data_IF_099468379897
#
_entry.id   IF_099468379897
#
_cell.length_a   1.000
_cell.length_b   1.000
_cell.length_c   1.000
_cell.angle_alpha   90.00
_cell.angle_beta   90.00
_cell.angle_gamma   90.00
#
_symmetry.space_group_name_H-M   'P 1'
#
loop_
_entity.id
_entity.type
_entity.pdbx_description
1 polymer ?
#
# COMPACT_ATOMS: atom_id res chain seq x y z
N UNK A 1 18.79 -24.12 40.34
CA UNK A 1 19.03 -23.04 40.10
C UNK A 1 19.87 -21.83 40.84
N UNK A 2 20.53 -20.66 39.88
CA UNK A 2 19.71 -19.79 39.00
C UNK A 2 20.97 -20.52 38.09
N UNK A 3 20.50 -20.31 36.48
CA UNK A 3 20.40 -19.00 35.44
C UNK A 3 21.52 -17.97 35.23
N UNK A 4 21.97 -18.00 34.17
CA UNK A 4 23.65 -17.87 33.67
C UNK A 4 23.32 -17.54 32.04
N UNK A 5 22.27 -16.54 31.21
CA UNK A 5 22.64 -16.65 30.27
C UNK A 5 24.04 -15.79 29.63
N UNK A 6 24.37 -16.19 28.41
CA UNK A 6 25.20 -15.67 27.64
C UNK A 6 24.61 -15.14 26.27
N UNK A 7 24.97 -14.45 26.01
CA UNK A 7 24.09 -14.02 25.02
C UNK A 7 25.06 -14.44 23.28
N UNK A 8 23.99 -14.45 22.58
CA UNK A 8 23.89 -14.42 21.05
C UNK A 8 24.85 -13.11 20.66
N UNK A 9 25.95 -13.42 20.00
CA UNK A 9 26.80 -12.25 19.64
C UNK A 9 26.10 -12.59 18.07
N UNK A 10 25.97 -10.88 17.53
CA UNK A 10 25.78 -10.76 16.47
C UNK A 10 26.79 -10.05 15.46
N UNK A 11 26.48 -10.78 14.24
CA UNK A 11 27.59 -10.77 12.84
C UNK A 11 26.79 -9.96 12.13
N UNK A 12 27.18 -8.77 11.37
CA UNK A 12 26.46 -7.89 10.56
C UNK A 12 26.35 -8.13 9.56
N UNK A 13 25.28 -7.35 8.89
CA UNK A 13 24.66 -7.25 7.55
C UNK A 13 25.15 -7.87 6.17
N UNK A 14 25.05 -8.73 5.57
CA UNK A 14 25.21 -8.89 4.19
C UNK A 14 24.65 -7.27 3.50
N UNK A 15 25.47 -6.32 3.34
CA UNK A 15 25.31 -5.45 2.61
C UNK A 15 25.68 -6.26 0.95
N UNK A 16 24.12 -6.82 -0.34
CA UNK A 16 24.63 -7.37 -1.13
C UNK A 16 23.66 -7.23 -1.89
N UNK A 17 22.32 -6.31 -2.29
CA UNK A 17 21.45 -6.79 -2.82
C UNK A 17 21.17 -5.08 -3.51
N UNK A 18 21.15 -5.32 -4.44
CA UNK A 18 20.71 -4.55 -6.17
C UNK A 18 21.32 -3.68 -6.12
N UNK A 19 21.96 -2.86 -6.89
CA UNK A 19 22.44 -1.74 -7.87
C UNK A 19 22.33 -2.73 -9.78
N UNK A 20 21.43 -3.19 -9.84
CA UNK A 20 21.31 -3.93 -11.26
C UNK A 20 20.50 -2.70 -11.66
N UNK A 21 21.25 -1.91 -12.61
CA UNK A 21 21.11 -0.72 -13.28
C UNK A 21 20.58 -1.12 -14.61
N UNK A 22 19.58 0.10 -14.77
CA UNK A 22 18.60 -0.19 -15.98
C UNK A 22 19.29 -0.39 -16.72
N UNK A 23 20.47 -0.69 -17.18
CA UNK A 23 21.28 -0.82 -18.73
C UNK A 23 20.82 -2.68 -18.80
N UNK A 24 20.95 -3.26 -17.18
CA UNK A 24 21.20 -4.71 -17.39
C UNK A 24 19.24 -5.02 -17.13
N UNK A 25 18.39 -4.80 -17.07
CA UNK A 25 17.01 -5.13 -17.49
C UNK A 25 16.55 -4.83 -18.99
N UNK A 26 17.52 -3.55 -19.41
CA UNK A 26 17.42 -3.44 -20.95
C UNK A 26 18.07 -4.34 -21.46
N UNK A 27 19.16 -5.44 -21.05
CA UNK A 27 19.96 -6.21 -21.99
C UNK A 27 18.47 -7.61 -21.94
N UNK A 28 17.88 -7.97 -20.81
CA UNK A 28 16.62 -9.10 -20.74
C UNK A 28 15.67 -8.93 -21.85
N UNK A 29 15.19 -7.28 -21.67
CA UNK A 29 14.03 -7.04 -22.53
C UNK A 29 14.32 -7.01 -24.24
N UNK A 30 15.64 -6.89 -24.64
CA UNK A 30 16.33 -6.80 -25.99
C UNK A 30 16.02 -8.37 -26.80
N UNK A 31 16.24 -9.71 -25.55
CA UNK A 31 16.75 -11.24 -25.88
C UNK A 31 15.23 -11.55 -26.35
N UNK A 32 14.24 -11.20 -26.39
CA UNK A 32 12.57 -11.29 -26.55
C UNK A 32 12.19 -10.79 -27.91
N UNK A 33 12.86 -9.84 -28.97
CA UNK A 33 12.60 -9.45 -29.87
C UNK A 33 13.48 -9.18 -30.85
N UNK A 34 14.56 -10.07 -31.34
CA UNK A 34 14.94 -10.59 -32.14
C UNK A 34 14.19 -11.12 -33.70
N UNK A 35 14.58 -10.79 -34.14
CA UNK A 35 14.04 -11.47 -35.63
C UNK A 35 15.32 -12.51 -36.25
N UNK A 36 15.22 -13.93 -36.50
CA UNK A 36 15.71 -14.89 -36.11
C UNK A 36 16.30 -14.53 -37.66
N UNK A 37 17.60 -14.33 -37.89
CA UNK A 37 18.31 -14.13 -39.20
C UNK A 37 18.84 -15.54 -39.82
N UNK A 38 18.40 -15.73 -40.96
CA UNK A 38 18.94 -16.55 -42.52
C UNK A 38 18.59 -17.74 -41.92
N UNK A 39 17.74 -18.58 -42.01
CA UNK A 39 17.86 -20.19 -42.44
C UNK A 39 18.25 -20.88 -43.06
N UNK A 40 19.52 -21.95 -42.57
CA UNK A 40 20.35 -22.68 -43.03
C UNK A 40 19.96 -23.15 -43.34
N UNK A 41 19.46 -23.77 -44.69
CA UNK A 41 18.77 -25.17 -45.62
C UNK A 41 19.17 -26.66 -44.49
N UNK A 42 18.96 -26.70 -43.70
CA UNK A 42 18.95 -28.26 -43.93
C UNK A 42 18.12 -29.15 -44.33
N UNK A 43 18.80 -30.66 -44.67
CA UNK A 43 18.27 -31.57 -45.34
C UNK A 43 17.23 -32.38 -45.07
N UNK A 44 16.18 -32.50 -46.43
CA UNK A 44 14.74 -33.27 -45.72
C UNK A 44 14.68 -34.96 -45.31
N UNK A 45 15.33 -35.19 -44.31
CA UNK A 45 14.86 -36.58 -44.31
C UNK A 45 14.65 -36.94 -42.49
N UNK A 46 13.26 -36.65 -41.79
CA UNK A 46 12.53 -36.79 -41.33
C UNK A 46 11.68 -36.25 -40.39
N UNK A 47 10.69 -35.62 -41.86
CA UNK A 47 9.50 -35.16 -41.08
C UNK A 47 8.52 -36.55 -40.11
N UNK A 48 8.49 -37.04 -39.46
CA UNK A 48 7.66 -37.68 -38.37
C UNK A 48 5.99 -37.05 -39.08
N UNK A 49 5.57 -37.54 -39.50
CA UNK A 49 4.16 -37.60 -40.13
C UNK A 49 3.13 -37.75 -38.45
N UNK A 50 2.72 -37.18 -37.97
CA UNK A 50 1.76 -36.86 -37.08
C UNK A 50 0.49 -36.14 -37.68
N UNK A 51 -0.39 -37.62 -38.31
CA UNK A 51 -1.60 -37.53 -38.67
C UNK A 51 -2.48 -38.91 -38.16
N UNK A 52 -3.54 -38.17 -37.82
CA UNK A 52 -4.67 -38.93 -37.06
C UNK A 52 -5.26 -39.68 -38.52
N UNK A 53 -4.91 -41.20 -37.72
CA UNK A 53 -5.64 -42.34 -38.88
C UNK A 53 -6.93 -42.29 -39.08
N UNK A 54 -8.00 -41.58 -39.54
CA UNK A 54 -9.47 -42.09 -39.63
C UNK A 54 -9.48 -43.03 -40.83
N UNK A 55 -10.17 -43.95 -40.03
CA UNK A 55 -10.96 -45.58 -40.51
C UNK A 55 -11.82 -45.97 -41.41
N UNK A 56 -12.41 -44.40 -42.11
CA UNK A 56 -13.55 -44.87 -42.89
C UNK A 56 -13.73 -43.74 -43.88
N UNK A 57 -12.64 -43.61 -45.15
CA UNK A 57 -13.55 -43.58 -46.46
C UNK A 57 -12.08 -43.53 -47.21
N UNK A 58 -12.48 -45.15 -47.80
CA UNK A 58 -11.30 -45.67 -48.64
C UNK A 58 -11.51 -44.75 -50.32
N UNK A 59 -10.88 -44.04 -50.42
CA UNK A 59 -10.72 -43.85 -52.15
C UNK A 59 -9.73 -44.80 -52.60
N UNK A 60 -10.11 -45.26 -53.46
CA UNK A 60 -8.54 -45.81 -54.13
C UNK A 60 -7.29 -45.01 -54.62
N UNK A 61 -6.50 -45.15 -53.65
CA UNK A 61 -5.21 -44.48 -53.93
C UNK A 61 -4.47 -45.20 -54.51
N UNK A 62 -3.77 -44.44 -55.82
CA UNK A 62 -2.84 -45.24 -56.75
C UNK A 62 -1.77 -46.00 -56.04
N UNK A 63 -1.29 -47.16 -56.60
CA UNK A 63 -0.18 -48.23 -55.89
C UNK A 63 0.84 -47.27 -55.27
N UNK A 64 1.61 -47.71 -54.39
CA UNK A 64 2.31 -46.33 -53.75
C UNK A 64 3.59 -47.18 -54.34
N UNK A 65 4.83 -46.63 -54.69
CA UNK A 65 5.57 -46.39 -55.42
C UNK A 65 6.44 -47.56 -55.12
N UNK A 66 6.48 -48.08 -53.90
CA UNK A 66 6.88 -48.94 -53.28
C UNK A 66 6.42 -50.44 -53.57
N UNK A 67 5.08 -50.11 -54.11
CA UNK A 67 4.45 -51.32 -53.66
C UNK A 67 4.61 -51.43 -55.68
N UNK A 68 4.78 -50.89 -56.91
CA UNK A 68 5.18 -50.69 -58.06
C UNK A 68 6.40 -51.64 -57.52
N UNK A 69 7.59 -50.84 -56.73
CA UNK A 69 9.05 -51.55 -57.15
C UNK A 69 9.18 -53.32 -56.60
N UNK A 70 8.30 -53.33 -55.61
CA UNK A 70 7.77 -54.78 -55.24
C UNK A 70 7.42 -55.92 -55.73
N UNK A 71 6.42 -55.66 -56.50
CA UNK A 71 5.79 -55.48 -58.12
C UNK A 71 6.91 -56.50 -59.28
N UNK A 72 7.44 -54.96 -59.19
CA UNK A 72 8.32 -55.66 -60.61
C UNK A 72 9.80 -56.34 -60.38
N UNK A 73 9.95 -56.54 -58.80
CA UNK A 73 10.85 -57.07 -58.44
C UNK A 73 10.75 -58.53 -58.39
N UNK A 74 9.22 -58.68 -57.85
CA UNK A 74 8.69 -60.02 -58.10
C UNK A 74 8.19 -60.82 -59.44
N UNK A 75 7.77 -60.28 -60.69
CA UNK A 75 7.73 -60.35 -62.30
C UNK A 75 9.15 -60.58 -62.31
N UNK A 76 10.21 -59.74 -62.26
CA UNK A 76 11.66 -60.15 -62.48
C UNK A 76 12.17 -61.64 -61.71
N UNK A 77 11.98 -61.78 -60.75
CA UNK A 77 12.34 -63.49 -60.39
C UNK A 77 11.16 -64.12 -60.73
N UNK A 78 10.04 -63.96 -61.35
CA UNK A 78 9.07 -64.69 -62.00
C UNK A 78 9.86 -65.32 -63.11
N UNK A 79 10.21 -64.44 -64.13
CA UNK A 79 10.76 -64.15 -65.49
C UNK A 79 12.32 -64.70 -65.67
N UNK A 80 12.80 -64.91 -64.49
CA UNK A 80 14.19 -65.81 -64.39
C UNK A 80 14.03 -67.03 -64.09
N UNK A 81 14.60 -68.40 -65.09
CA UNK A 81 14.62 -69.33 -65.10
C UNK A 81 15.71 -70.01 -64.09
N UNK A 82 15.34 -70.54 -62.72
CA UNK A 82 15.74 -70.93 -61.61
C UNK A 82 16.99 -71.65 -62.05
N UNK A 83 18.21 -70.62 -62.21
CA UNK A 83 19.25 -71.34 -62.60
C UNK A 83 20.05 -71.80 -60.85
N UNK A 84 20.32 -72.87 -59.88
CA UNK A 84 20.52 -73.41 -59.29
C UNK A 84 21.38 -72.83 -58.69
N UNK A 85 21.50 -72.29 -57.53
CA UNK A 85 22.95 -71.29 -56.90
C UNK A 85 23.71 -72.50 -56.74
N UNK A 86 25.27 -72.17 -56.71
CA UNK A 86 26.65 -73.03 -57.03
C UNK A 86 26.84 -73.59 -55.07
N UNK A 87 26.26 -74.16 -54.81
CA UNK A 87 26.71 -74.33 -53.40
C UNK A 87 27.85 -75.39 -53.75
N UNK A 88 29.12 -74.69 -53.03
CA UNK A 88 30.32 -74.79 -52.88
C UNK A 88 31.01 -76.34 -52.21
N UNK A 89 31.78 -77.10 -52.93
CA UNK A 89 32.53 -78.58 -52.82
C UNK A 89 32.65 -79.28 -51.09
N UNK A 90 31.53 -79.41 -50.08
CA UNK A 90 31.69 -79.84 -49.04
C UNK A 90 30.57 -80.87 -49.16
N UNK A 91 30.26 -81.68 -49.77
CA UNK A 91 29.60 -82.86 -49.32
C UNK A 91 31.11 -84.10 -49.64
N UNK A 92 31.23 -84.71 -48.93
CA UNK A 92 32.00 -86.09 -49.34
C UNK A 92 30.99 -87.23 -49.86
N UNK A 93 31.55 -86.86 -51.66
CA UNK A 93 30.49 -87.58 -52.69
C UNK A 93 30.37 -89.00 -52.12
N UNK A 94 29.04 -89.33 -52.11
CA UNK A 94 28.70 -91.32 -52.06
C UNK A 94 28.87 -91.48 -53.33
N UNK A 95 29.47 -90.86 -54.49
CA UNK A 95 29.41 -90.79 -55.99
C UNK A 95 29.87 -92.34 -56.45
N UNK A 96 31.05 -92.81 -55.12
CA UNK A 96 32.00 -94.30 -55.35
C UNK A 96 31.68 -95.50 -55.04
N UNK A 97 30.11 -95.43 -55.09
CA UNK A 97 29.95 -96.91 -55.15
C UNK A 97 28.61 -97.82 -55.54
N UNK A 98 28.65 -96.98 -56.76
CA UNK A 98 28.46 -97.11 -58.11
C UNK A 98 29.30 -97.25 -59.05
N UNK A 99 29.35 -98.70 -59.68
CA UNK A 99 30.70 -98.71 -61.15
C UNK A 99 29.47 -98.59 -62.17
N UNK A 100 29.49 -97.40 -62.48
CA UNK A 100 28.80 -97.32 -63.75
C UNK A 100 29.82 -96.06 -64.76
N UNK A 101 31.47 -96.66 -64.71
CA UNK A 101 32.45 -96.43 -65.82
C UNK A 101 31.94 -97.55 -67.03
N UNK A 102 31.71 -97.09 -67.54
CA UNK A 102 31.84 -97.91 -69.09
C UNK A 102 33.11 -98.05 -69.45
N UNK A 103 34.08 -99.10 -68.65
CA UNK A 103 35.20 -100.03 -69.14
C UNK A 103 35.06 -99.86 -70.80
N UNK A 104 35.77 -99.31 -71.57
CA UNK A 104 36.55 -99.43 -72.84
C UNK A 104 36.91 -100.90 -72.72
N UNK A 105 36.52 -102.12 -73.40
CA UNK A 105 36.96 -103.01 -73.67
C UNK A 105 37.71 -103.11 -74.99
N UNK A 106 39.26 -103.82 -73.98
CA UNK A 106 40.26 -103.95 -74.84
C UNK A 106 40.55 -105.31 -73.72
N UNK A 107 40.53 -106.43 -75.18
CA UNK A 107 40.66 -108.03 -74.66
C UNK A 107 41.70 -108.32 -73.48
N UNK A 108 41.16 -109.61 -73.50
CA UNK A 108 41.91 -110.69 -72.52
C UNK A 108 41.36 -110.99 -71.37
N UNK A 109 40.80 -112.08 -71.02
CA UNK A 109 40.68 -112.58 -69.71
C UNK A 109 39.35 -112.28 -68.62
N UNK A 110 38.30 -113.25 -68.96
CA UNK A 110 37.61 -113.08 -68.05
C UNK A 110 37.87 -113.54 -66.18
N UNK A 111 38.14 -112.90 -65.35
CA UNK A 111 38.39 -113.63 -64.08
C UNK A 111 37.61 -114.24 -63.57
N UNK A 112 36.09 -114.39 -63.86
CA UNK A 112 35.29 -114.82 -63.07
C UNK A 112 35.11 -116.33 -63.60
N UNK A 113 35.22 -117.69 -62.87
CA UNK A 113 34.98 -118.47 -63.01
C UNK A 113 33.40 -118.76 -63.19
N UNK A 114 33.45 -119.29 -64.60
CA UNK A 114 32.60 -120.27 -65.12
C UNK A 114 32.14 -121.03 -64.42
N UNK A 115 31.15 -121.06 -62.99
CA UNK A 115 30.36 -122.33 -62.20
C UNK A 115 29.93 -123.27 -63.25
N UNK A 116 31.23 -124.07 -63.39
CA UNK A 116 30.79 -125.00 -64.64
C UNK A 116 29.34 -126.46 -63.86
N UNK A 117 28.48 -126.17 -64.55
CA UNK A 117 27.46 -126.73 -64.23
C UNK A 117 27.77 -128.76 -64.40
N UNK A 118 27.69 -129.27 -63.42
CA UNK A 118 27.72 -130.70 -64.30
C UNK A 118 26.79 -131.10 -65.56
N UNK A 119 27.18 -131.91 -66.34
CA UNK A 119 26.88 -132.36 -67.69
C UNK A 119 25.82 -133.04 -67.72
N UNK A 120 24.23 -131.80 -67.44
CA UNK A 120 23.31 -132.54 -67.14
C UNK A 120 22.88 -133.66 -68.89
N UNK A 121 22.29 -134.59 -68.46
CA UNK A 121 21.94 -135.28 -69.62
C UNK A 121 20.38 -135.59 -70.05
N UNK A 122 19.57 -134.77 -69.69
CA UNK A 122 18.32 -134.74 -70.06
C UNK A 122 17.59 -133.29 -70.44
N UNK A 123 16.75 -133.39 -71.43
CA UNK A 123 15.95 -131.68 -71.84
C UNK A 123 15.60 -131.24 -70.41
N UNK A 124 14.76 -131.81 -69.88
CA UNK A 124 14.01 -131.46 -68.64
C UNK A 124 15.07 -130.94 -67.66
N UNK A 125 16.35 -131.56 -67.06
CA UNK A 125 17.11 -130.96 -66.33
C UNK A 125 17.80 -129.90 -66.65
N UNK A 126 17.67 -129.89 -68.39
CA UNK A 126 18.36 -128.64 -69.06
C UNK A 126 17.43 -126.55 -68.51
N UNK A 127 15.72 -127.80 -69.00
CA UNK A 127 14.93 -126.81 -68.80
C UNK A 127 15.04 -126.30 -67.44
N UNK A 128 15.16 -126.66 -66.51
CA UNK A 128 15.09 -126.45 -64.98
C UNK A 128 16.12 -125.64 -64.62
N UNK A 129 17.10 -126.12 -65.01
CA UNK A 129 18.62 -125.00 -64.94
C UNK A 129 18.30 -123.55 -65.48
N UNK A 130 17.91 -123.69 -66.57
CA UNK A 130 17.16 -122.11 -67.53
C UNK A 130 15.78 -121.77 -66.53
N UNK A 131 15.39 -122.15 -66.12
CA UNK A 131 14.12 -121.50 -65.28
C UNK A 131 15.13 -121.16 -64.35
N UNK A 132 15.79 -122.00 -63.70
CA UNK A 132 16.66 -121.72 -62.04
C UNK A 132 17.30 -120.48 -62.19
N UNK A 133 18.08 -120.27 -63.18
CA UNK A 133 18.90 -118.86 -63.79
C UNK A 133 18.09 -118.23 -63.90
N UNK A 134 16.91 -118.03 -64.88
CA UNK A 134 16.00 -116.70 -64.81
C UNK A 134 15.41 -116.71 -63.75
N UNK A 135 14.93 -117.44 -62.34
CA UNK A 135 14.47 -117.22 -61.12
C UNK A 135 16.15 -116.46 -60.38
N UNK A 136 17.03 -116.62 -60.01
CA UNK A 136 17.69 -116.25 -59.90
C UNK A 136 17.88 -114.41 -60.21
N UNK A 137 18.08 -114.49 -61.97
CA UNK A 137 18.61 -113.60 -62.51
C UNK A 137 17.26 -112.63 -61.80
N UNK A 138 16.21 -112.63 -61.97
CA UNK A 138 14.75 -112.14 -62.10
C UNK A 138 14.67 -111.74 -60.48
N UNK A 139 14.81 -112.45 -59.27
CA UNK A 139 14.46 -112.39 -58.08
C UNK A 139 15.91 -111.35 -57.59
N UNK A 140 17.29 -111.29 -58.04
CA UNK A 140 18.51 -110.40 -58.36
C UNK A 140 17.93 -109.33 -58.48
N UNK A 141 17.06 -109.21 -60.10
CA UNK A 141 16.56 -107.94 -60.74
C UNK A 141 15.46 -107.57 -59.28
N UNK A 142 14.82 -107.64 -58.84
CA UNK A 142 13.84 -107.41 -57.88
C UNK A 142 14.52 -106.84 -56.31
N UNK A 143 15.62 -107.29 -56.29
CA UNK A 143 15.92 -106.92 -55.19
C UNK A 143 16.91 -105.98 -55.20
N UNK A 144 17.87 -105.81 -56.35
CA UNK A 144 18.12 -104.39 -57.18
C UNK A 144 17.38 -103.15 -56.85
N UNK A 145 16.09 -103.63 -57.67
CA UNK A 145 15.09 -102.32 -57.34
C UNK A 145 14.59 -101.91 -56.04
N UNK A 146 14.73 -102.89 -55.32
CA UNK A 146 13.85 -102.71 -54.06
C UNK A 146 15.27 -101.84 -53.02
N UNK A 147 16.37 -102.49 -53.29
CA UNK A 147 17.72 -101.66 -52.93
C UNK A 147 17.74 -100.40 -53.25
N UNK A 148 17.37 -99.70 -54.89
CA UNK A 148 17.57 -98.57 -55.39
C UNK A 148 16.28 -97.41 -54.89
N UNK A 149 15.02 -98.71 -54.72
CA UNK A 149 14.28 -97.57 -53.55
C UNK A 149 14.37 -97.11 -52.55
N UNK A 150 14.66 -97.87 -51.61
CA UNK A 150 15.59 -97.84 -50.62
C UNK A 150 16.46 -96.90 -50.48
N UNK A 151 17.55 -96.70 -51.17
CA UNK A 151 18.29 -95.76 -51.49
C UNK A 151 17.81 -94.21 -51.53
N UNK A 152 16.89 -94.31 -52.79
CA UNK A 152 16.25 -92.97 -53.17
C UNK A 152 15.48 -92.56 -51.68
N UNK A 153 14.65 -93.04 -51.60
CA UNK A 153 14.00 -92.78 -50.07
C UNK A 153 15.12 -92.35 -48.58
N UNK A 154 15.96 -93.03 -48.23
CA UNK A 154 16.80 -92.64 -47.66
C UNK A 154 17.75 -91.32 -48.03
N UNK A 155 17.89 -90.93 -49.28
CA UNK A 155 18.56 -89.68 -50.15
C UNK A 155 17.70 -88.77 -49.55
N UNK A 156 16.20 -88.79 -49.96
CA UNK A 156 15.08 -88.04 -49.33
C UNK A 156 15.10 -87.46 -48.18
N UNK A 157 14.95 -88.68 -47.59
CA UNK A 157 14.86 -88.70 -45.90
C UNK A 157 15.85 -87.60 -45.32
N UNK A 158 17.29 -88.49 -45.58
CA UNK A 158 18.47 -87.29 -45.32
C UNK A 158 18.48 -85.71 -45.59
N UNK A 159 17.86 -85.85 -46.72
CA UNK A 159 17.52 -84.25 -47.58
C UNK A 159 16.59 -83.47 -46.76
N UNK A 160 15.46 -84.19 -46.33
CA UNK A 160 14.46 -83.45 -45.18
C UNK A 160 14.91 -83.28 -43.97
N UNK A 161 15.89 -84.23 -43.27
CA UNK A 161 16.28 -84.14 -42.32
C UNK A 161 17.16 -83.12 -42.10
N UNK A 162 18.09 -82.52 -43.04
CA UNK A 162 19.33 -81.32 -43.60
C UNK A 162 18.33 -79.94 -43.17
N UNK A 163 17.15 -80.09 -44.13
CA UNK A 163 16.32 -78.76 -44.24
C UNK A 163 15.71 -78.54 -42.74
N UNK A 164 15.63 -79.79 -42.09
CA UNK A 164 15.12 -79.19 -40.75
C UNK A 164 16.17 -78.82 -39.74
N UNK A 165 17.26 -79.35 -40.01
CA UNK A 165 18.54 -78.31 -39.47
C UNK A 165 18.56 -77.31 -39.64
N UNK A 166 18.83 -76.84 -40.31
CA UNK A 166 19.00 -75.62 -41.10
C UNK A 166 17.85 -74.84 -40.48
N UNK A 167 16.20 -74.95 -40.74
CA UNK A 167 15.00 -74.40 -39.79
C UNK A 167 15.41 -74.28 -38.26
N UNK A 168 15.63 -75.26 -38.32
CA UNK A 168 15.88 -75.26 -36.28
C UNK A 168 16.91 -74.28 -36.00
N UNK A 169 18.31 -74.13 -36.43
CA UNK A 169 19.18 -73.47 -36.40
C UNK A 169 18.69 -71.87 -36.32
N UNK A 170 17.99 -71.00 -37.73
CA UNK A 170 17.30 -70.15 -37.79
C UNK A 170 16.40 -69.52 -36.84
N UNK A 171 15.27 -70.94 -36.54
CA UNK A 171 14.77 -70.66 -35.32
C UNK A 171 15.61 -70.10 -34.11
N UNK A 172 16.16 -70.83 -33.82
CA UNK A 172 16.99 -71.04 -32.71
C UNK A 172 18.05 -68.96 -32.41
N UNK A 173 18.31 -68.69 -33.98
CA UNK A 173 19.43 -67.51 -34.39
C UNK A 173 18.19 -66.68 -33.92
N UNK A 174 17.00 -66.30 -34.35
CA UNK A 174 15.92 -65.37 -34.51
C UNK A 174 15.67 -65.51 -32.71
N UNK A 175 15.50 -66.98 -32.27
CA UNK A 175 14.95 -66.36 -30.75
C UNK A 175 15.55 -66.02 -30.01
N UNK A 176 17.27 -66.17 -30.06
CA UNK A 176 18.21 -65.21 -29.56
C UNK A 176 18.52 -63.88 -29.64
N UNK A 177 18.29 -63.41 -31.01
CA UNK A 177 18.02 -62.30 -31.24
C UNK A 177 16.56 -61.31 -30.36
N UNK A 178 16.03 -61.98 -30.46
CA UNK A 178 14.74 -61.62 -29.55
C UNK A 178 14.93 -61.51 -27.95
N UNK A 179 15.33 -62.92 -27.44
CA UNK A 179 15.88 -62.40 -26.05
C UNK A 179 17.37 -61.12 -25.84
N UNK A 180 17.94 -60.95 -27.00
CA UNK A 180 18.63 -59.87 -26.55
C UNK A 180 17.78 -58.83 -26.61
N UNK A 181 16.49 -58.35 -27.95
CA UNK A 181 16.01 -57.35 -28.07
C UNK A 181 15.31 -57.01 -25.71
N UNK A 182 14.47 -58.32 -25.79
CA UNK A 182 14.29 -58.62 -24.38
C UNK A 182 15.19 -57.78 -23.36
N UNK A 183 16.24 -58.05 -23.55
CA UNK A 183 17.12 -57.42 -21.99
C UNK A 183 17.99 -56.69 -21.95
N UNK A 184 17.64 -55.74 -23.70
CA UNK A 184 18.18 -54.07 -23.91
C UNK A 184 16.39 -53.38 -22.97
N UNK A 185 15.21 -54.22 -23.58
CA UNK A 185 14.36 -53.25 -23.18
C UNK A 185 13.82 -53.29 -21.68
N UNK A 186 14.50 -54.56 -21.14
CA UNK A 186 14.25 -54.42 -19.58
C UNK A 186 15.45 -53.44 -19.02
N UNK A 187 16.55 -53.42 -19.41
CA UNK A 187 17.76 -52.75 -18.94
C UNK A 187 17.04 -50.79 -19.35
N UNK A 188 16.05 -50.95 -20.29
CA UNK A 188 15.52 -49.27 -20.73
C UNK A 188 14.02 -49.05 -19.98
N UNK A 189 13.72 -50.09 -19.67
CA UNK A 189 12.37 -50.02 -18.43
C UNK A 189 13.08 -49.76 -17.02
N UNK A 190 14.06 -50.38 -16.28
CA UNK A 190 14.89 -49.81 -15.34
C UNK A 190 15.43 -48.47 -15.32
N UNK A 191 16.13 -48.74 -16.48
CA UNK A 191 16.18 -46.87 -16.71
C UNK A 191 15.58 -45.73 -16.35
N UNK A 192 14.39 -45.96 -17.04
CA UNK A 192 12.79 -44.92 -17.03
C UNK A 192 12.33 -45.23 -15.72
N UNK A 193 12.50 -45.89 -14.63
CA UNK A 193 12.09 -46.59 -13.27
C UNK A 193 12.43 -45.84 -12.39
N UNK A 194 14.04 -45.80 -13.05
CA UNK A 194 15.00 -44.69 -11.92
C UNK A 194 14.85 -42.88 -12.44
N UNK A 195 14.44 -42.99 -13.66
CA UNK A 195 14.16 -41.27 -14.02
C UNK A 195 13.10 -41.25 -13.42
N UNK A 196 12.17 -41.73 -13.11
CA UNK A 196 10.81 -41.44 -12.81
C UNK A 196 11.04 -41.24 -11.07
N UNK A 197 11.51 -42.14 -10.39
CA UNK A 197 11.69 -41.53 -9.06
C UNK A 197 12.37 -40.36 -9.00
N UNK A 198 13.80 -40.28 -9.66
CA UNK A 198 14.50 -38.78 -9.64
C UNK A 198 13.58 -37.98 -9.80
N UNK A 199 12.21 -37.63 -10.36
CA UNK A 199 11.37 -36.63 -10.89
C UNK A 199 10.49 -36.71 -9.85
N UNK A 200 10.09 -37.74 -9.13
CA UNK A 200 8.72 -37.59 -7.80
C UNK A 200 10.10 -37.09 -6.82
N UNK A 201 11.10 -37.41 -6.65
CA UNK A 201 12.06 -36.35 -5.70
C UNK A 201 12.29 -34.96 -6.05
N UNK A 202 12.59 -34.92 -7.28
CA UNK A 202 12.51 -33.63 -7.73
C UNK A 202 11.31 -32.64 -7.78
N UNK A 203 9.90 -32.91 -8.02
CA UNK A 203 8.72 -32.74 -7.58
C UNK A 203 8.54 -32.57 -5.81
N UNK A 204 9.04 -33.46 -4.70
CA UNK A 204 8.94 -33.39 -3.47
C UNK A 204 9.66 -32.23 -3.46
N UNK A 205 10.93 -31.82 -3.76
CA UNK A 205 11.84 -30.28 -3.12
C UNK A 205 10.77 -29.44 -3.72
N UNK A 206 10.57 -29.32 -5.07
CA UNK A 206 9.86 -28.34 -5.36
C UNK A 206 8.12 -28.07 -5.21
N UNK A 207 7.48 -29.09 -4.34
CA UNK A 207 6.60 -28.37 -3.61
C UNK A 207 6.82 -28.29 -2.14
N UNK A 208 7.64 -28.69 -1.99
CA UNK A 208 8.66 -27.81 -0.03
C UNK A 208 9.03 -26.55 -0.40
N UNK A 209 9.67 -26.12 -1.38
CA UNK A 209 9.84 -24.82 -1.65
C UNK A 209 9.00 -23.87 -2.15
N UNK A 210 7.87 -24.71 -3.08
CA UNK A 210 6.52 -23.91 -3.03
C UNK A 210 5.58 -23.46 -2.11
N UNK A 211 5.98 -24.70 -0.71
CA UNK A 211 4.87 -24.05 0.42
C UNK A 211 5.81 -23.23 1.22
N UNK A 212 7.42 -23.00 0.77
CA UNK A 212 8.07 -22.31 1.86
C UNK A 212 7.78 -20.72 1.27
N UNK A 213 7.92 -20.74 0.23
CA UNK A 213 7.91 -19.35 -0.62
C UNK A 213 5.81 -18.72 -0.70
N UNK A 214 5.41 -19.93 -0.93
CA UNK A 214 3.86 -19.23 0.16
C UNK A 214 3.41 -19.03 1.29
N UNK A 215 4.10 -19.23 2.43
CA UNK A 215 4.72 -18.77 3.65
C UNK A 215 5.43 -17.76 3.57
N UNK A 216 6.37 -17.06 3.59
CA UNK A 216 6.94 -16.39 2.93
C UNK A 216 5.76 -14.69 2.38
N UNK A 217 5.48 -14.90 1.51
CA UNK A 217 4.30 -14.40 0.87
C UNK A 217 2.92 -13.73 2.09
N UNK A 218 2.63 -14.91 2.54
CA UNK A 218 1.66 -14.19 3.76
C UNK A 218 2.39 -13.39 4.57
N UNK A 219 3.60 -13.78 4.88
CA UNK A 219 4.16 -13.48 6.13
C UNK A 219 4.71 -11.91 5.89
N UNK A 220 4.76 -11.75 4.51
CA UNK A 220 5.40 -10.55 3.78
C UNK A 220 3.74 -9.50 3.66
N UNK A 221 2.85 -10.19 3.58
CA UNK A 221 1.35 -9.26 3.49
C UNK A 221 1.14 -9.29 4.98
N UNK A 222 1.36 -10.03 5.95
CA UNK A 222 1.07 -9.61 7.40
C UNK A 222 1.73 -8.52 7.53
N UNK A 223 3.58 -8.16 6.96
CA UNK A 223 4.25 -7.02 7.83
C UNK A 223 3.55 -6.17 6.91
N UNK A 224 3.00 -6.11 5.41
CA UNK A 224 2.54 -5.00 4.36
C UNK A 224 1.36 -4.35 5.28
N UNK A 225 0.68 -5.53 6.01
CA UNK A 225 -0.67 -5.13 6.66
C UNK A 225 -0.94 -4.30 7.64
N UNK A 226 0.38 -4.81 8.79
CA UNK A 226 0.79 -3.80 9.98
C UNK A 226 1.41 -2.90 10.27
N UNK A 227 2.43 -2.58 8.90
CA UNK A 227 2.73 -1.32 8.29
C UNK A 227 1.90 -0.23 7.63
N UNK A 228 0.74 -1.28 7.05
CA UNK A 228 -0.69 -0.06 6.55
C UNK A 228 -1.61 0.09 7.75
N UNK A 229 -1.66 -0.32 8.95
CA UNK A 229 -2.32 0.11 10.39
C UNK A 229 -1.13 1.29 10.85
N UNK A 230 -0.18 0.79 10.99
CA UNK A 230 1.01 1.91 11.37
C UNK A 230 1.01 2.88 10.55
N UNK A 231 0.78 3.49 9.38
CA UNK A 231 1.13 4.42 8.83
C UNK A 231 -0.78 4.60 9.19
N UNK A 232 -1.76 4.53 8.37
CA UNK A 232 -2.97 4.74 9.19
C UNK A 232 -3.17 5.57 10.67
N UNK A 233 -2.72 4.89 11.77
CA UNK A 233 -2.76 5.76 12.87
C UNK A 233 -1.83 6.81 13.38
N UNK A 234 -0.62 6.75 12.45
CA UNK A 234 -0.01 7.73 12.51
C UNK A 234 -0.57 9.17 11.74
N UNK A 235 -1.06 8.63 10.73
CA UNK A 235 -2.29 9.95 10.48
C UNK A 235 -3.16 10.28 10.94
N UNK A 236 -3.77 9.30 11.59
CA UNK A 236 -4.96 9.98 12.39
C UNK A 236 -4.32 10.56 13.68
N UNK A 237 -3.07 10.22 14.21
CA UNK A 237 -2.98 11.14 15.34
C UNK A 237 -2.29 12.11 14.92
N UNK A 238 -1.58 12.19 14.07
CA UNK A 238 -1.15 13.62 13.28
C UNK A 238 -2.68 15.11 13.02
N UNK A 239 -3.50 14.08 12.18
CA UNK A 239 -5.19 14.75 12.09
C UNK A 239 -5.54 15.00 13.22
N UNK A 240 -5.85 14.21 14.40
CA UNK A 240 -6.12 14.60 15.98
C UNK A 240 -5.30 15.37 16.60
N UNK A 241 -3.95 16.12 16.44
CA UNK A 241 -3.33 16.81 16.80
C UNK A 241 -3.23 17.76 16.05
N UNK A 242 -3.58 18.24 14.93
CA UNK A 242 -3.91 18.89 14.18
C UNK A 242 -5.58 19.80 14.36
N UNK A 243 -6.29 18.75 14.71
CA UNK A 243 -7.72 19.48 14.98
C UNK A 243 -7.51 19.80 16.96
N UNK A 244 -6.97 18.79 17.58
CA UNK A 244 -6.50 19.64 18.96
C UNK A 244 -6.18 21.03 19.18
N UNK A 245 -5.09 21.47 18.16
CA UNK A 245 -4.27 22.30 17.95
C UNK A 245 -4.90 23.54 17.29
N UNK A 246 -6.41 23.48 16.73
CA UNK A 246 -7.36 24.12 15.84
C UNK A 246 -8.19 24.59 16.87
N UNK A 247 -8.32 23.71 17.96
CA UNK A 247 -9.62 23.56 19.26
C UNK A 247 -9.19 24.41 20.22
N UNK A 248 -7.37 24.56 20.56
CA UNK A 248 -6.57 25.69 21.72
C UNK A 248 -6.85 26.53 20.55
N UNK A 249 -6.51 26.96 19.50
CA UNK A 249 -6.10 27.78 18.90
C UNK A 249 -7.76 28.91 19.13
N UNK A 250 -9.06 28.25 18.79
CA UNK A 250 -10.22 28.46 19.15
C UNK A 250 -10.78 28.84 20.15
N UNK A 251 -10.24 28.00 21.34
CA UNK A 251 -10.32 29.07 22.77
C UNK A 251 -9.15 30.16 23.41
N UNK A 252 -8.50 29.66 22.85
CA UNK A 252 -7.35 30.83 22.96
C UNK A 252 -8.04 32.37 22.63
N UNK A 253 -8.02 32.24 20.93
CA UNK A 253 -9.42 33.45 20.57
C UNK A 253 -10.31 33.91 21.48
N UNK A 254 -11.42 32.46 21.61
CA UNK A 254 -12.24 32.99 22.29
C UNK A 254 -11.92 33.48 24.04
N UNK A 255 -11.53 33.00 23.98
CA UNK A 255 -10.37 33.59 26.05
C UNK A 255 -10.15 35.27 25.50
N UNK A 256 -9.30 35.44 24.69
CA UNK A 256 -9.11 36.90 23.93
C UNK A 256 -10.31 37.65 23.75
N UNK A 257 -11.15 37.08 23.57
CA UNK A 257 -12.45 37.97 22.78
C UNK A 257 -13.14 37.98 24.65
N UNK A 258 -12.86 37.37 25.52
CA UNK A 258 -13.81 37.15 26.60
C UNK A 258 -12.89 38.32 27.72
N UNK A 259 -11.79 38.45 27.26
CA UNK A 259 -11.10 39.53 27.94
C UNK A 259 -10.99 40.44 27.49
N UNK A 260 -10.92 41.16 26.66
CA UNK A 260 -11.22 41.92 25.30
C UNK A 260 -12.46 42.84 26.17
N UNK A 261 -14.08 41.63 26.36
CA UNK A 261 -14.93 42.48 26.88
C UNK A 261 -15.06 42.84 28.09
N UNK A 262 -14.17 41.70 28.99
CA UNK A 262 -13.71 42.34 29.98
C UNK A 262 -13.29 44.13 30.52
N UNK A 263 -12.15 43.64 29.25
CA UNK A 263 -11.87 45.54 29.79
C UNK A 263 -12.21 46.35 29.25
N UNK A 264 -13.19 46.53 28.20
CA UNK A 264 -14.24 47.53 27.89
C UNK A 264 -15.50 47.35 28.70
N UNK A 265 -15.54 46.29 29.54
CA UNK A 265 -16.57 46.75 30.68
C UNK A 265 -15.71 47.42 32.18
N UNK A 266 -14.71 46.95 32.36
CA UNK A 266 -13.56 47.77 32.94
C UNK A 266 -13.23 49.29 32.58
N UNK A 267 -12.88 49.33 31.44
CA UNK A 267 -13.21 50.82 31.12
C UNK A 267 -14.15 51.64 31.56
N UNK A 268 -15.74 51.13 30.72
CA UNK A 268 -17.08 51.48 31.08
C UNK A 268 -16.96 52.35 32.89
N UNK A 269 -16.44 50.52 33.51
CA UNK A 269 -16.82 51.04 35.02
C UNK A 269 -15.83 51.99 35.30
N UNK A 270 -14.81 52.27 35.21
CA UNK A 270 -13.64 53.35 35.15
C UNK A 270 -14.14 54.86 34.89
N UNK A 271 -14.77 54.86 33.62
CA UNK A 271 -15.59 55.85 33.35
C UNK A 271 -17.12 56.57 34.08
N UNK A 272 -17.70 55.21 34.29
CA UNK A 272 -18.69 55.55 35.34
C UNK A 272 -18.29 56.23 36.92
N UNK A 273 -17.25 55.64 37.18
CA UNK A 273 -16.20 55.82 38.59
C UNK A 273 -16.04 57.10 38.64
N UNK A 274 -15.43 57.85 37.44
CA UNK A 274 -15.01 58.89 37.06
C UNK A 274 -15.98 59.87 37.48
N UNK A 275 -17.36 59.71 36.35
CA UNK A 275 -18.49 60.49 36.76
C UNK A 275 -19.14 60.56 38.14
N UNK A 276 -18.79 59.24 39.05
CA UNK A 276 -18.85 58.96 40.22
C UNK A 276 -18.57 60.05 41.41
N UNK A 277 -17.44 60.13 41.20
CA UNK A 277 -15.81 61.02 41.56
C UNK A 277 -16.27 62.38 41.52
N UNK A 278 -16.56 62.67 40.20
CA UNK A 278 -16.53 64.04 39.85
C UNK A 278 -18.44 64.81 40.73
N UNK A 279 -19.36 63.54 40.61
CA UNK A 279 -20.44 64.22 41.02
C UNK A 279 -19.87 64.42 42.54
N UNK A 280 -19.08 63.65 43.12
CA UNK A 280 -19.04 64.15 44.71
C UNK A 280 -18.36 64.90 45.02
N UNK A 281 -17.07 65.21 44.35
CA UNK A 281 -16.39 66.26 44.28
C UNK A 281 -17.04 67.39 44.24
N UNK A 282 -18.13 67.79 42.97
CA UNK A 282 -19.33 68.67 43.01
C UNK A 282 -20.12 68.64 44.58
N UNK A 283 -20.47 67.32 44.87
CA UNK A 283 -21.13 67.35 46.07
C UNK A 283 -20.46 67.77 47.70
N UNK A 284 -19.31 67.33 47.48
CA UNK A 284 -17.97 68.08 48.52
C UNK A 284 -18.07 69.36 48.26
N UNK A 285 -18.18 70.53 47.40
CA UNK A 285 -17.75 72.09 46.96
C UNK A 285 -18.60 71.80 47.40
N UNK A 286 -20.43 71.45 46.82
CA UNK A 286 -21.41 72.27 47.16
C UNK A 286 -21.86 72.15 48.76
N UNK A 287 -21.02 70.77 49.83
CA UNK A 287 -21.08 70.79 50.76
C UNK A 287 -19.74 71.49 51.35
N UNK A 288 -19.29 72.08 51.08
CA UNK A 288 -18.52 73.45 51.31
C UNK A 288 -18.65 74.60 51.43
N UNK A 289 -19.43 75.05 49.89
CA UNK A 289 -20.06 76.12 50.07
C UNK A 289 -21.30 76.24 51.12
N UNK A 290 -22.08 75.49 51.13
CA UNK A 290 -23.15 75.45 52.43
C UNK A 290 -22.76 75.50 53.51
N UNK A 291 -21.19 75.11 54.01
CA UNK A 291 -20.64 75.06 55.19
C UNK A 291 -20.41 76.75 55.15
N UNK A 292 -19.57 77.50 54.13
CA UNK A 292 -19.03 78.77 53.97
C UNK A 292 -20.26 79.62 54.24
N UNK A 293 -21.75 79.61 53.74
CA UNK A 293 -22.67 80.33 53.76
C UNK A 293 -23.43 80.23 55.20
N UNK A 294 -23.31 78.88 55.50
CA UNK A 294 -23.86 78.67 57.09
C UNK A 294 -22.64 79.55 58.04
N UNK A 295 -21.23 79.75 57.75
CA UNK A 295 -20.53 80.34 58.49
C UNK A 295 -20.41 81.90 58.42
N UNK A 296 -20.71 82.48 57.31
CA UNK A 296 -21.53 83.98 56.80
C UNK A 296 -22.98 84.25 57.62
N UNK A 297 -23.48 83.27 57.70
CA UNK A 297 -24.95 83.53 58.50
C UNK A 297 -24.07 83.64 59.53
N UNK A 298 -23.66 82.77 60.17
CA UNK A 298 -22.98 83.19 61.76
C UNK A 298 -22.48 84.14 62.11
N UNK A 299 -21.79 84.58 61.22
CA UNK A 299 -20.70 86.07 61.32
C UNK A 299 -22.03 87.28 61.26
N UNK A 300 -22.84 87.09 60.61
CA UNK A 300 -24.38 88.09 60.28
C UNK A 300 -24.94 88.46 61.83
N UNK A 301 -25.39 87.06 62.15
CA UNK A 301 -25.84 87.29 63.54
C UNK A 301 -25.26 87.96 64.94
N UNK A 302 -23.73 87.63 64.45
CA UNK A 302 -22.85 87.88 65.66
C UNK A 302 -22.58 89.76 65.34
N UNK A 303 -23.02 89.79 64.39
CA UNK A 303 -22.63 91.21 63.70
C UNK A 303 -24.06 92.29 64.55
N UNK A 304 -25.31 91.72 63.50
CA UNK A 304 -26.43 92.09 64.16
C UNK A 304 -26.40 91.90 65.85
N UNK A 305 -26.27 91.53 66.53
CA UNK A 305 -26.05 91.27 68.01
C UNK A 305 -25.48 92.70 68.66
N UNK A 306 -24.04 93.02 68.23
CA UNK A 306 -23.14 93.58 68.63
C UNK A 306 -24.02 95.62 67.92
N UNK A 307 -24.18 95.21 66.95
CA UNK A 307 -25.12 96.04 66.69
C UNK A 307 -26.57 96.58 67.41
N UNK A 308 -26.92 95.36 67.82
CA UNK A 308 -28.04 95.85 68.72
C UNK A 308 -27.67 96.28 70.27
N UNK A 309 -26.87 95.32 70.98
CA UNK A 309 -25.85 96.46 71.87
C UNK A 309 -25.76 97.38 71.72
N UNK A 310 -25.15 98.16 70.66
CA UNK A 310 -24.92 99.64 70.59
C UNK A 310 -25.96 100.50 70.29
N UNK A 311 -26.73 99.71 69.54
CA UNK A 311 -28.22 100.83 69.73
C UNK A 311 -28.44 100.48 70.94
N UNK A 312 -28.62 100.00 71.96
CA UNK A 312 -29.51 100.11 73.56
C UNK A 312 -28.29 100.98 73.99
N UNK A 313 -26.90 100.88 74.11
CA UNK A 313 -26.56 101.63 74.96
C UNK A 313 -26.16 103.38 74.01
N UNK A 314 -26.19 103.50 72.86
CA UNK A 314 -26.91 104.61 71.84
C UNK A 314 -28.16 104.90 72.68
N UNK A 315 -29.22 104.48 72.62
CA UNK A 315 -30.49 104.97 73.23
C UNK A 315 -30.58 105.01 74.56
N UNK A 316 -29.52 104.24 75.67
CA UNK A 316 -29.94 105.06 76.86
C UNK A 316 -28.75 106.13 77.39
N UNK A 317 -27.73 107.05 75.97
CA UNK A 317 -27.25 107.65 76.36
C UNK A 317 -27.82 109.18 75.34
N UNK A 318 -28.78 108.83 74.80
CA UNK A 318 -29.70 109.86 74.63
C UNK A 318 -30.44 109.49 75.49
N UNK A 319 -31.79 108.97 76.05
CA UNK A 319 -32.26 108.89 77.24
C UNK A 319 -31.83 110.10 78.09
N UNK A 320 -30.70 110.19 79.01
CA UNK A 320 -30.05 110.72 79.45
C UNK A 320 -29.60 112.13 79.15
N UNK A 321 -29.18 112.05 78.06
CA UNK A 321 -29.15 113.34 77.78
C UNK A 321 -30.66 114.66 77.24
N UNK A 322 -31.32 113.64 77.26
CA UNK A 322 -32.87 114.23 76.86
C UNK A 322 -33.40 114.60 78.23
N UNK A 323 -32.84 113.55 79.15
CA UNK A 323 -33.49 114.29 80.80
C UNK A 323 -32.47 115.14 81.40
N UNK A 324 -31.63 115.43 81.11
CA UNK A 324 -30.40 116.54 80.85
C UNK A 324 -31.26 117.44 80.48
N UNK A 325 -31.36 117.52 79.02
CA UNK A 325 -32.26 119.03 78.16
C UNK A 325 -33.25 119.00 78.87
N UNK A 326 -34.03 118.30 79.79
CA UNK A 326 -35.64 118.91 80.40
C UNK A 326 -35.49 119.42 81.72
N UNK A 327 -34.09 119.01 82.38
CA UNK A 327 -33.66 120.09 83.43
C UNK A 327 -33.16 121.59 82.96
N UNK A 328 -32.26 121.64 82.14
CA UNK A 328 -32.08 122.72 81.71
C UNK A 328 -32.69 123.63 81.05
N UNK A 329 -33.95 123.15 80.47
CA UNK A 329 -34.87 124.07 79.86
C UNK A 329 -35.76 124.53 80.83
N UNK A 330 -36.13 123.49 82.41
CA UNK A 330 -36.92 123.89 83.35
C UNK A 330 -35.80 125.43 84.14
N UNK A 331 -34.88 125.40 84.40
CA UNK A 331 -33.74 125.93 84.53
C UNK A 331 -33.63 127.42 83.79
N UNK A 332 -33.81 126.84 82.30
CA UNK A 332 -34.03 128.22 81.69
C UNK A 332 -35.48 128.56 81.89
N UNK A 333 -36.37 128.35 81.80
CA UNK A 333 -37.90 128.73 82.33
C UNK A 333 -37.86 129.53 83.81
N UNK A 334 -37.24 128.64 84.91
CA UNK A 334 -37.39 129.83 86.15
C UNK A 334 -35.86 130.90 85.97
N UNK A 335 -35.02 131.07 85.04
CA UNK A 335 -34.30 132.21 84.69
C UNK A 335 -35.39 133.08 84.00
N UNK A 336 -36.34 132.71 83.24
CA UNK A 336 -36.50 133.40 82.47
C UNK A 336 -38.24 134.56 82.92
N UNK A 337 -38.35 133.81 84.12
CA UNK A 337 -39.33 134.26 85.22
C UNK A 337 -38.87 135.03 86.16
N UNK A 338 -38.11 134.81 86.62
CA UNK A 338 -37.01 135.59 87.46
C UNK A 338 -36.75 137.11 86.58
N UNK A 339 -36.54 136.66 85.33
CA UNK A 339 -36.35 138.14 84.18
C UNK A 339 -37.29 139.10 83.97
N UNK A 340 -38.47 137.64 84.22
CA UNK A 340 -39.93 138.78 83.81
C UNK A 340 -40.03 139.30 84.79
N UNK A 341 -39.99 138.97 86.09
CA UNK A 341 -40.49 139.19 87.49
C UNK A 341 -39.43 140.87 88.25
N UNK A 342 -37.38 141.00 87.50
CA UNK A 342 -37.24 141.98 87.46
C UNK A 342 -37.56 143.02 86.41
N UNK A 343 -37.97 143.14 85.30
CA UNK A 343 -38.31 143.46 85.02
C UNK A 343 -39.46 144.77 85.23
N UNK A 344 -40.25 143.69 85.67
CA UNK A 344 -41.72 144.50 86.42
C UNK A 344 -41.13 145.27 87.38
N UNK A 345 -40.19 145.18 88.07
CA UNK A 345 -39.73 146.24 89.42
C UNK A 345 -39.25 147.45 88.74
N UNK A 346 -38.83 147.38 87.31
CA UNK A 346 -37.83 148.53 87.01
C UNK A 346 -38.44 149.51 85.98
N UNK A 347 -39.85 149.30 85.40
CA UNK A 347 -40.40 150.14 84.32
C UNK A 347 -41.44 150.97 84.73
N UNK A 348 -41.84 152.31 84.92
CA UNK A 348 -43.38 153.59 84.83
C UNK A 348 -43.44 152.54 83.39
N UNK A 349 -44.64 152.68 83.69
CA UNK A 349 -46.27 151.61 82.63
C UNK A 349 -46.28 152.63 80.73
N UNK A 350 -45.65 153.21 80.52
CA UNK A 350 -45.43 154.00 79.09
C UNK A 350 -44.81 152.90 78.38
N UNK A 351 -43.60 152.68 78.79
CA UNK A 351 -43.10 152.24 78.06
C UNK A 351 -42.35 150.92 77.70
N UNK A 352 -43.73 149.75 78.15
CA UNK A 352 -43.62 148.45 78.20
C UNK A 352 -44.59 148.29 76.85
N UNK A 353 -45.28 149.09 76.53
CA UNK A 353 -46.15 148.79 74.92
C UNK A 353 -45.30 149.56 73.80
N UNK A 354 -44.21 150.25 74.40
CA UNK A 354 -43.38 150.22 73.21
C UNK A 354 -42.24 148.71 72.55
N UNK A 355 -41.52 148.50 73.28
CA UNK A 355 -40.89 147.47 73.31
C UNK A 355 -41.29 146.18 72.83
N UNK A 356 -42.53 145.87 73.29
CA UNK A 356 -43.61 144.57 72.29
C UNK A 356 -43.95 144.69 71.09
N UNK A 357 -44.27 145.72 70.55
CA UNK A 357 -44.13 146.25 69.07
C UNK A 357 -42.98 146.15 68.40
N UNK A 358 -41.50 146.37 68.98
CA UNK A 358 -40.47 146.62 68.37
C UNK A 358 -39.82 145.05 67.96
N UNK A 359 -40.28 143.58 68.50
CA UNK A 359 -39.86 142.45 68.97
C UNK A 359 -40.64 142.21 67.65
N UNK A 360 -41.88 142.34 67.62
CA UNK A 360 -42.81 141.95 66.21
C UNK A 360 -42.18 141.60 64.70
N UNK A 361 -41.23 142.58 64.25
CA UNK A 361 -40.83 143.10 63.50
C UNK A 361 -39.01 141.99 63.10
N UNK A 362 -38.75 141.73 64.25
CA UNK A 362 -37.51 140.67 64.40
C UNK A 362 -37.38 139.38 64.61
N UNK A 363 -39.07 138.90 64.26
CA UNK A 363 -38.86 137.19 64.12
C UNK A 363 -38.71 137.03 63.00
N UNK A 364 -37.60 135.99 62.65
CA UNK A 364 -37.11 134.83 61.25
C UNK A 364 -38.03 134.44 61.00
N UNK A 365 -38.75 134.11 59.82
CA UNK A 365 -39.58 133.30 59.00
C UNK A 365 -38.81 132.13 59.34
N UNK A 366 -39.36 131.08 59.85
CA UNK A 366 -39.52 128.97 59.84
C UNK A 366 -38.41 128.53 59.09
N UNK A 367 -38.32 127.58 60.05
CA UNK A 367 -37.16 126.39 59.36
C UNK A 367 -38.14 126.22 58.48
N UNK A 368 -37.09 126.05 57.34
CA UNK A 368 -38.00 124.65 56.54
C UNK A 368 -37.66 124.64 54.52
N UNK A 369 -36.83 125.49 54.35
CA UNK A 369 -37.07 125.71 52.68
C UNK A 369 -35.33 126.08 52.04
N UNK A 370 -34.10 125.57 53.14
CA UNK A 370 -32.81 125.80 52.39
C UNK A 370 -31.74 124.34 53.12
N UNK A 371 -32.50 123.72 53.91
CA UNK A 371 -31.51 122.07 53.46
C UNK A 371 -30.75 121.57 51.77
N UNK A 372 -31.30 122.07 51.01
CA UNK A 372 -31.04 121.94 49.57
C UNK A 372 -29.71 122.62 48.69
N UNK A 373 -28.80 123.27 49.70
CA UNK A 373 -27.48 123.57 49.13
C UNK A 373 -26.53 123.57 50.43
N UNK A 374 -26.36 122.47 51.34
CA UNK A 374 -25.56 122.45 52.32
C UNK A 374 -24.34 121.08 52.07
N UNK A 375 -24.74 120.41 51.26
CA UNK A 375 -24.10 119.30 50.86
C UNK A 375 -22.96 119.48 49.61
N UNK A 376 -22.85 120.30 48.96
CA UNK A 376 -21.87 120.73 48.44
C UNK A 376 -20.92 121.80 48.53
N UNK A 377 -19.84 121.66 48.62
CA UNK A 377 -18.53 121.92 47.46
C UNK A 377 -17.33 120.74 47.93
N UNK A 378 -17.40 120.13 46.82
CA UNK A 378 -16.57 120.71 45.53
C UNK A 378 -14.93 120.59 45.50
N UNK A 379 -14.13 119.82 45.07
CA UNK A 379 -12.85 120.16 43.89
C UNK A 379 -13.07 119.18 43.20
N UNK A 380 -13.45 119.36 41.25
CA UNK A 380 -12.67 119.69 40.67
C UNK A 380 -11.89 119.01 40.10
N UNK A 381 -11.94 118.56 38.90
CA UNK A 381 -10.94 118.38 37.42
C UNK A 381 -12.19 117.83 36.32
N UNK A 382 -12.88 118.70 35.54
CA UNK A 382 -12.31 119.66 34.41
C UNK A 382 -13.28 120.43 34.50
#
# INVERSE_FOLDING_TARGET
MPEGRKMVQSSPASAGAGDISERELSRERCNLLTPPARIQRVHPKKQLFSTPVNKFTAKAAMPSPNLARIRTCLDELRQTPARASKIGPKAVSMEDLTPNKRMRREGSDNPFPRVALPPLHGEEEQAALKIGVFMLVASWRRRREELRCVRKTLEFQVSCSERLRIQVCALKSLLDSDNAKVRLAMKELERLKQLLRDKDLEKAVLEKEKHALEQDICASEDRASEMGIGWRNCRDELAGARAAQAREASARRAALQRAARADRTIASLEEELSQRAEQVSQGAAAAAALRAAGDDLRREREARSRAEEECSELSARVALNAQEVRELSARVCELSAELERARRRWLPAPLYRLTAAARAWLAPRSLGAAALWALAPARLGC
#
